data_IF_637607572665
#
_entry.id   IF_637607572665
#
_cell.length_a   1.000
_cell.length_b   1.000
_cell.length_c   1.000
_cell.angle_alpha   90.00
_cell.angle_beta   90.00
_cell.angle_gamma   90.00
#
_symmetry.space_group_name_H-M   'P 1'
#
loop_
_entity.id
_entity.type
_entity.pdbx_description
1 polymer ?
#
# COMPACT_ATOMS: atom_id res chain seq x y z
N UNK A 1 -10.90 -9.97 7.45
CA UNK A 1 -10.13 -10.61 7.99
C UNK A 1 -8.80 -10.24 8.70
N UNK A 2 -8.04 -9.81 7.26
CA UNK A 2 -6.70 -10.21 7.24
C UNK A 2 -6.56 -8.71 7.66
N UNK A 3 -7.04 -7.75 7.67
CA UNK A 3 -6.76 -6.44 8.03
C UNK A 3 -6.77 -6.59 9.58
N UNK A 4 -8.13 -6.54 9.67
CA UNK A 4 -8.22 -7.12 11.17
C UNK A 4 -6.94 -7.90 12.11
N UNK A 5 -6.62 -8.50 11.42
CA UNK A 5 -5.45 -9.33 12.30
C UNK A 5 -4.04 -8.67 12.43
N UNK A 6 -3.87 -8.01 11.42
CA UNK A 6 -2.43 -6.94 11.20
C UNK A 6 -2.64 -6.09 12.09
N UNK A 7 -3.73 -5.25 12.43
CA UNK A 7 -4.14 -4.45 12.95
C UNK A 7 -3.69 -4.80 14.82
N UNK A 8 -4.69 -5.95 14.85
CA UNK A 8 -4.54 -6.75 16.39
C UNK A 8 -2.88 -6.81 16.69
N UNK A 9 -2.55 -7.23 15.98
CA UNK A 9 -1.04 -7.96 15.89
C UNK A 9 0.02 -6.57 16.13
N UNK A 10 -0.57 -5.27 15.82
CA UNK A 10 0.83 -3.93 15.42
C UNK A 10 0.11 -3.65 16.89
N UNK A 11 -0.96 -3.60 17.72
CA UNK A 11 -1.59 -3.51 18.81
C UNK A 11 -1.26 -3.88 19.97
N UNK A 12 -0.09 -5.22 19.69
CA UNK A 12 -0.51 -6.04 20.88
C UNK A 12 1.07 -6.81 20.67
N UNK A 13 2.02 -6.63 19.40
CA UNK A 13 3.45 -6.74 19.54
C UNK A 13 4.55 -6.28 20.44
N UNK A 14 4.32 -5.15 20.79
CA UNK A 14 4.50 -4.59 22.19
C UNK A 14 4.93 -5.45 23.47
N UNK A 15 4.00 -5.94 23.81
CA UNK A 15 3.77 -6.81 24.84
C UNK A 15 4.49 -8.00 25.14
N UNK A 16 4.89 -8.38 23.81
CA UNK A 16 5.55 -10.02 23.73
C UNK A 16 6.62 -10.01 24.52
N UNK A 17 7.22 -10.90 25.55
CA UNK A 17 7.79 -10.14 26.66
C UNK A 17 9.15 -10.91 25.51
N UNK A 18 9.45 -12.43 25.17
CA UNK A 18 10.13 -12.71 24.62
C UNK A 18 11.04 -12.78 23.25
N UNK A 19 10.06 -11.61 22.57
CA UNK A 19 10.55 -10.92 21.06
C UNK A 19 11.75 -9.94 21.54
N UNK A 20 12.68 -9.49 20.73
CA UNK A 20 13.45 -8.56 20.64
C UNK A 20 13.34 -7.65 19.84
N UNK A 21 13.18 -6.45 20.47
CA UNK A 21 12.30 -4.84 20.35
C UNK A 21 13.03 -5.08 18.64
N UNK A 22 13.83 -4.99 17.77
CA UNK A 22 14.04 -4.88 16.71
C UNK A 22 13.07 -5.60 15.87
N UNK A 23 13.01 -6.84 16.32
CA UNK A 23 11.75 -7.79 15.68
C UNK A 23 10.75 -7.14 15.76
N UNK A 24 9.99 -6.91 16.87
CA UNK A 24 9.06 -6.37 16.94
C UNK A 24 8.64 -5.22 15.69
N UNK A 25 9.37 -4.14 15.96
CA UNK A 25 9.29 -3.11 15.22
C UNK A 25 9.33 -3.22 13.51
N UNK A 26 10.46 -4.31 13.26
CA UNK A 26 10.20 -5.39 11.87
C UNK A 26 9.05 -5.61 11.56
N UNK A 27 8.23 -6.65 12.30
CA UNK A 27 7.55 -7.67 12.28
C UNK A 27 5.97 -5.99 12.51
N UNK A 28 5.49 -5.16 12.84
CA UNK A 28 4.98 -3.93 12.66
C UNK A 28 4.96 -3.68 11.71
N UNK A 29 5.63 -3.22 10.92
CA UNK A 29 6.08 -2.58 9.87
C UNK A 29 6.01 -3.51 8.28
N UNK A 30 6.05 -4.86 8.52
CA UNK A 30 5.28 -5.42 7.77
C UNK A 30 3.90 -5.34 7.72
N UNK A 31 3.14 -5.92 8.87
CA UNK A 31 1.91 -5.55 9.47
C UNK A 31 1.28 -4.48 8.39
N UNK A 32 1.90 -2.99 8.68
CA UNK A 32 1.55 -1.75 8.57
C UNK A 32 1.42 -2.11 6.57
N UNK A 33 2.29 -2.97 5.91
CA UNK A 33 2.43 -3.19 4.65
C UNK A 33 1.25 -4.08 4.10
N UNK A 34 1.25 -4.90 4.95
CA UNK A 34 -0.18 -5.85 4.75
C UNK A 34 -1.58 -5.34 4.78
N UNK A 35 -1.50 -4.32 5.81
CA UNK A 35 -2.89 -3.32 5.93
C UNK A 35 -2.70 -2.94 4.30
N UNK A 36 -2.05 -1.97 4.37
CA UNK A 36 -2.26 -1.44 2.87
C UNK A 36 -2.36 -1.89 1.84
N UNK A 37 -1.73 -3.14 1.27
CA UNK A 37 -1.85 -4.07 0.65
C UNK A 37 -3.48 -4.66 0.09
N UNK A 38 -3.76 -5.03 1.49
CA UNK A 38 -5.22 -5.50 1.61
C UNK A 38 -6.42 -4.14 1.32
N UNK A 39 -6.48 -2.97 1.55
CA UNK A 39 -6.61 -2.03 1.30
C UNK A 39 -6.65 -1.66 -0.30
N UNK A 40 -5.75 -1.99 -1.04
CA UNK A 40 -5.53 -1.36 -2.35
C UNK A 40 -5.94 -2.79 -2.76
N UNK A 41 -6.13 -3.62 -2.54
CA UNK A 41 -7.01 -4.90 -3.50
C UNK A 41 -8.69 -4.27 -3.44
N UNK A 42 -8.93 -4.18 -1.97
CA UNK A 42 -10.41 -3.13 -2.50
C UNK A 42 -10.95 -2.46 -3.13
N UNK A 43 -9.75 -1.06 -2.87
CA UNK A 43 -9.72 -0.07 -3.36
C UNK A 43 -9.56 -0.29 -5.02
N UNK A 44 -8.93 -1.07 -5.61
CA UNK A 44 -9.41 -1.31 -6.75
C UNK A 44 -10.52 -1.63 -7.37
N UNK A 45 -11.57 -2.41 -6.59
CA UNK A 45 -12.58 -2.83 -6.76
C UNK A 45 -13.80 -1.55 -6.45
N UNK A 46 -13.85 -1.27 -5.39
CA UNK A 46 -14.73 -0.31 -4.55
C UNK A 46 -14.36 1.00 -4.23
N UNK A 47 -13.31 1.85 -4.58
CA UNK A 47 -13.25 3.15 -4.74
C UNK A 47 -12.61 3.21 -3.17
N UNK A 48 -13.39 4.52 -2.52
CA UNK A 48 -13.64 4.44 -1.10
C UNK A 48 -14.01 3.74 -0.73
N UNK A 49 -13.36 3.55 0.84
CA UNK A 49 -13.56 2.41 1.47
C UNK A 49 -13.60 2.62 3.57
N UNK A 50 -14.96 2.24 3.71
CA UNK A 50 -14.59 2.39 5.97
C UNK A 50 -13.20 2.15 5.87
N UNK A 51 -12.44 3.30 6.94
CA UNK A 51 -11.04 3.19 7.34
C UNK A 51 -10.92 2.31 8.79
N UNK A 52 -10.71 1.58 8.66
CA UNK A 52 -9.95 0.62 10.03
C UNK A 52 -8.90 1.19 10.49
N UNK A 53 -8.95 2.01 11.81
CA UNK A 53 -6.98 1.91 12.02
C UNK A 53 -7.02 1.45 13.44
N UNK A 54 -7.86 0.61 13.70
CA UNK A 54 -7.45 0.55 15.41
C UNK A 54 -8.69 -0.97 15.48
N UNK A 55 -8.63 -1.87 16.26
CA UNK A 55 -9.67 -3.00 16.78
C UNK A 55 -10.49 -2.47 17.22
N UNK A 56 -11.45 -3.05 16.72
CA UNK A 56 -12.78 -2.42 17.69
C UNK A 56 -13.35 -3.80 18.39
N UNK A 57 -13.66 -3.40 20.16
CA UNK A 57 -14.51 -4.58 20.73
C UNK A 57 -16.01 -4.65 20.16
N UNK A 58 -16.19 -6.19 20.68
CA UNK A 58 -17.52 -6.33 20.37
C UNK A 58 -18.79 -5.68 20.63
N UNK A 59 -18.87 -5.09 20.05
CA UNK A 59 -20.67 -4.14 19.85
C UNK A 59 -21.62 -4.49 19.14
N UNK A 60 -23.10 -4.70 19.55
CA UNK A 60 -23.80 -4.60 18.87
C UNK A 60 -24.28 -4.21 17.28
N UNK A 61 -23.60 -3.58 17.12
CA UNK A 61 -23.15 -2.61 15.73
C UNK A 61 -22.44 -1.51 15.85
N UNK A 62 -21.65 -1.59 14.25
CA UNK A 62 -20.55 -0.71 14.19
C UNK A 62 -21.36 0.48 12.35
N UNK A 63 -21.28 1.52 12.67
CA UNK A 63 -21.64 2.89 12.01
C UNK A 63 -19.98 2.86 11.10
N UNK A 64 -19.84 1.95 10.54
CA UNK A 64 -18.18 2.88 9.92
C UNK A 64 -18.45 3.54 8.25
N UNK A 65 -18.44 5.19 8.43
CA UNK A 65 -18.89 5.65 7.30
C UNK A 65 -17.61 5.18 5.72
N UNK A 66 -18.33 5.35 4.78
CA UNK A 66 -16.83 4.94 3.84
C UNK A 66 -16.70 6.04 3.54
N UNK A 67 -15.19 6.07 3.64
CA UNK A 67 -14.35 7.54 2.98
C UNK A 67 -14.35 7.42 1.89
N UNK A 68 -13.59 9.17 1.27
CA UNK A 68 -13.51 9.05 0.29
C UNK A 68 -12.40 8.51 -0.37
N UNK A 69 -12.51 8.58 -1.80
CA UNK A 69 -11.14 8.03 -2.71
C UNK A 69 -9.23 8.42 -1.93
N UNK A 70 -9.64 9.88 -1.90
CA UNK A 70 -8.41 10.83 -1.24
C UNK A 70 -7.80 10.21 0.31
N UNK A 71 -9.24 10.33 0.87
CA UNK A 71 -8.69 9.90 2.32
C UNK A 71 -8.62 8.09 2.09
N UNK A 72 -8.63 7.09 1.69
CA UNK A 72 -8.68 6.20 1.22
C UNK A 72 -6.68 5.95 0.71
N UNK A 73 -6.83 6.57 -0.47
CA UNK A 73 -5.44 6.72 -0.49
C UNK A 73 -5.01 6.93 0.43
N UNK A 74 -4.74 8.30 0.67
CA UNK A 74 -3.98 9.15 1.89
C UNK A 74 -3.47 7.97 3.02
N UNK A 75 -4.70 6.93 3.35
CA UNK A 75 -4.71 6.14 4.18
C UNK A 75 -3.67 5.31 4.34
N UNK A 76 -3.56 4.60 3.05
CA UNK A 76 -2.68 3.37 1.87
C UNK A 76 -1.02 3.95 2.04
N UNK A 77 -1.02 5.29 1.94
CA UNK A 77 0.09 5.89 1.79
C UNK A 77 1.58 5.96 2.98
N UNK A 78 0.41 6.72 3.82
CA UNK A 78 0.64 6.69 5.43
C UNK A 78 1.53 5.72 6.26
N UNK A 79 0.07 4.66 5.92
CA UNK A 79 0.74 2.85 6.10
C UNK A 79 2.08 2.73 5.74
N UNK A 80 2.73 2.86 4.32
CA UNK A 80 3.20 2.75 3.48
C UNK A 80 4.56 3.53 4.00
N UNK A 81 4.80 5.08 4.33
CA UNK A 81 5.53 5.70 4.87
C UNK A 81 6.36 5.39 5.81
N UNK A 82 5.30 4.97 7.08
CA UNK A 82 5.43 4.59 7.97
C UNK A 82 6.33 3.56 8.11
N UNK A 83 5.87 2.42 7.78
CA UNK A 83 6.82 1.20 7.46
C UNK A 83 8.07 1.11 6.45
N UNK A 84 8.23 2.22 5.54
CA UNK A 84 9.65 2.58 4.67
C UNK A 84 10.59 3.10 5.95
N UNK A 85 10.02 3.59 6.69
CA UNK A 85 10.87 5.07 8.16
C UNK A 85 11.18 4.32 8.64
N UNK A 86 10.55 2.70 8.96
CA UNK A 86 10.95 2.14 9.96
C UNK A 86 12.59 1.38 9.82
N UNK A 87 13.51 1.48 10.77
CA UNK A 87 14.97 1.45 10.25
C UNK A 87 15.02 -0.07 10.04
N UNK A 88 14.55 -1.20 11.15
CA UNK A 88 14.26 -2.24 11.22
C UNK A 88 13.91 -2.96 10.16
N UNK A 89 12.96 -2.42 9.04
CA UNK A 89 12.67 -2.85 7.71
C UNK A 89 13.31 -2.75 6.91
N UNK A 90 14.49 -3.95 6.67
CA UNK A 90 15.17 -4.10 5.28
C UNK A 90 14.86 -3.80 4.22
N UNK A 91 16.53 -3.68 3.17
CA UNK A 91 15.45 -2.91 1.82
C UNK A 91 15.76 -4.22 1.19
N UNK A 92 16.27 -5.45 1.17
CA UNK A 92 16.05 -6.29 0.93
C UNK A 92 16.47 -7.45 1.68
N UNK A 93 15.93 -8.93 1.60
CA UNK A 93 16.52 -9.86 2.55
C UNK A 93 17.78 -10.48 2.74
N UNK A 94 18.92 -9.85 2.00
CA UNK A 94 20.40 -10.75 2.22
C UNK A 94 20.45 -11.76 1.95
N UNK A 95 21.06 -12.26 2.65
CA UNK A 95 21.63 -13.35 3.03
C UNK A 95 20.94 -14.61 4.19
N UNK A 96 19.74 -13.66 4.60
CA UNK A 96 19.16 -14.25 5.28
C UNK A 96 17.47 -14.27 4.68
N UNK A 97 17.78 -14.86 3.23
CA UNK A 97 16.43 -15.15 2.53
C UNK A 97 15.72 -16.53 2.88
N UNK A 98 16.05 -17.46 3.13
CA UNK A 98 15.70 -19.04 3.94
C UNK A 98 14.71 -18.58 4.77
N UNK A 99 15.00 -17.78 5.49
CA UNK A 99 14.06 -17.81 6.92
C UNK A 99 12.58 -16.47 6.74
N UNK A 100 12.85 -15.65 5.62
CA UNK A 100 12.25 -14.63 5.37
C UNK A 100 12.17 -14.80 4.25
N UNK A 101 11.87 -15.15 3.00
CA UNK A 101 11.59 -15.61 1.94
C UNK A 101 10.12 -15.04 1.69
N UNK A 102 9.75 -14.53 0.81
CA UNK A 102 8.58 -13.50 0.57
C UNK A 102 7.55 -12.74 1.80
N UNK A 103 8.43 -12.34 2.86
CA UNK A 103 8.19 -11.14 3.57
C UNK A 103 8.28 -10.05 2.70
N UNK A 104 7.68 -8.81 3.32
CA UNK A 104 7.62 -7.42 2.97
C UNK A 104 8.80 -6.89 3.58
N UNK A 105 9.52 -6.20 2.68
CA UNK A 105 10.78 -5.79 3.00
C UNK A 105 10.48 -3.99 2.31
N UNK A 106 11.30 -2.92 2.67
CA UNK A 106 11.34 -1.67 2.49
C UNK A 106 10.96 -1.04 1.14
N UNK A 107 12.23 -1.98 0.26
CA UNK A 107 11.49 -1.94 -1.51
C UNK A 107 10.49 -2.00 -1.74
N UNK A 108 9.57 -3.39 -0.78
CA UNK A 108 8.08 -4.04 -1.52
C UNK A 108 7.37 -2.72 -1.24
N UNK A 109 7.34 -2.11 -0.02
CA UNK A 109 6.37 -0.83 0.48
C UNK A 109 6.91 0.51 -0.22
N UNK A 110 7.46 0.60 -0.83
CA UNK A 110 8.07 1.88 -1.51
C UNK A 110 7.35 1.48 -3.07
N UNK A 111 7.73 0.43 -3.74
CA UNK A 111 7.57 0.20 -4.85
C UNK A 111 5.87 -0.19 -4.52
N UNK A 112 5.28 -0.67 -3.65
CA UNK A 112 4.02 -0.76 -3.35
C UNK A 112 3.19 1.08 -3.59
N UNK A 113 3.48 1.78 -3.33
CA UNK A 113 3.47 3.17 -2.90
C UNK A 113 3.55 3.49 -4.53
N UNK A 114 4.30 3.56 -4.74
CA UNK A 114 4.35 4.10 -6.78
C UNK A 114 2.72 3.00 -7.48
N UNK A 115 2.85 2.09 -6.90
CA UNK A 115 1.31 1.34 -7.81
C UNK A 115 0.21 1.87 -7.07
N UNK A 116 0.53 2.25 -5.81
CA UNK A 116 -1.27 2.74 -5.60
C UNK A 116 -1.23 4.42 -6.58
N UNK A 117 -0.33 5.26 -6.57
CA UNK A 117 -0.61 6.31 -6.39
C UNK A 117 -0.63 6.48 -8.26
N UNK A 118 -0.11 5.37 -8.66
CA UNK A 118 -0.48 5.59 -10.75
C UNK A 118 -1.60 5.12 -10.82
N UNK A 119 -2.04 4.09 -9.78
CA UNK A 119 -3.42 3.82 -10.16
C UNK A 119 -4.53 4.84 -9.68
N UNK A 120 -4.05 5.66 -8.65
CA UNK A 120 -4.90 6.51 -8.15
C UNK A 120 -5.35 7.79 -9.32
N UNK A 121 -4.00 8.20 -9.41
CA UNK A 121 -3.66 8.87 -10.59
C UNK A 121 -4.57 9.18 -11.92
N UNK A 122 -4.71 7.64 -12.29
CA UNK A 122 -5.57 7.26 -13.35
C UNK A 122 -6.61 8.11 -13.92
N UNK A 123 -7.18 7.69 -14.94
CA UNK A 123 -8.57 8.26 -15.35
C UNK A 123 -9.72 8.06 -15.09
N UNK A 124 -9.35 6.44 -14.62
CA UNK A 124 -10.18 5.51 -13.50
C UNK A 124 -10.81 6.46 -12.44
N UNK A 125 -9.99 6.78 -11.65
CA UNK A 125 -10.40 8.05 -10.83
C UNK A 125 -9.94 9.30 -10.42
N UNK A 126 -9.20 10.18 -11.79
CA UNK A 126 -8.96 11.35 -11.27
C UNK A 126 -9.05 11.44 -13.13
N UNK A 127 -10.54 12.51 -13.21
CA UNK A 127 -10.67 12.75 -14.28
C UNK A 127 -12.02 13.92 -13.96
N UNK A 128 -12.25 14.78 -15.14
CA UNK A 128 -13.60 15.68 -14.98
C UNK A 128 -14.34 15.37 -14.34
N UNK A 129 -14.85 14.47 -15.27
CA UNK A 129 -16.38 13.19 -14.96
C UNK A 129 -15.73 11.92 -14.16
N UNK A 130 -17.07 11.39 -13.46
CA UNK A 130 -16.90 10.10 -12.92
C UNK A 130 -16.60 9.09 -14.18
N UNK A 131 -15.54 8.19 -14.01
CA UNK A 131 -15.80 7.03 -15.07
C UNK A 131 -16.80 5.91 -15.23
N UNK A 132 -17.67 6.24 -14.14
CA UNK A 132 -18.78 4.87 -14.06
C UNK A 132 -19.92 5.60 -14.85
N UNK A 133 -20.87 5.27 -15.60
CA UNK A 133 -22.02 5.77 -16.23
C UNK A 133 -23.14 6.19 -15.61
N UNK A 134 -23.21 5.08 -14.74
CA UNK A 134 -24.33 4.72 -13.99
C UNK A 134 -24.05 4.99 -12.19
N UNK A 135 -23.20 5.31 -11.65
CA UNK A 135 -22.83 4.95 -9.98
C UNK A 135 -23.99 5.74 -9.56
N UNK A 136 -24.15 5.54 -8.62
CA UNK A 136 -24.65 5.89 -7.05
C UNK A 136 -24.35 7.13 -6.90
N UNK A 137 -25.55 7.99 -7.11
CA UNK A 137 -25.20 9.43 -6.57
C UNK A 137 -24.79 9.56 -6.07
N UNK A 138 -24.88 9.43 -4.43
CA UNK A 138 -24.21 9.67 -3.43
C UNK A 138 -23.10 9.44 -2.91
N UNK A 139 -22.33 8.59 -3.71
CA UNK A 139 -21.32 8.23 -4.05
C UNK A 139 -20.29 8.83 -4.78
N UNK A 140 -20.74 9.53 -6.16
CA UNK A 140 -20.55 10.29 -6.89
C UNK A 140 -20.35 12.07 -5.95
N UNK A 141 -21.25 12.29 -5.44
CA UNK A 141 -21.28 13.47 -4.65
C UNK A 141 -20.30 13.42 -3.48
N UNK A 142 -20.16 12.37 -2.61
CA UNK A 142 -18.99 11.96 -1.72
C UNK A 142 -18.00 12.02 -1.91
N UNK A 143 -17.45 11.94 -3.50
CA UNK A 143 -16.03 11.55 -3.84
C UNK A 143 -15.67 10.06 -3.35
N UNK A 144 -16.95 9.43 -3.18
CA UNK A 144 -16.23 7.68 -2.87
C UNK A 144 -15.61 6.64 -4.27
N UNK A 145 -16.25 7.21 -5.47
CA UNK A 145 -15.78 6.23 -6.27
C UNK A 145 -14.82 7.53 -7.13
N UNK A 146 -14.58 8.43 -7.10
CA UNK A 146 -13.50 9.48 -7.82
C UNK A 146 -13.18 10.87 -6.85
N UNK A 147 -12.28 11.59 -8.00
CA UNK A 147 -11.23 12.70 -6.99
C UNK A 147 -12.50 14.21 -7.06
N UNK A 148 -13.85 14.18 -7.42
CA UNK A 148 -14.43 14.98 -7.93
C UNK A 148 -14.44 15.97 -8.87
N UNK A 149 -12.65 16.06 -8.98
CA UNK A 149 -12.40 16.61 -10.53
C UNK A 149 -10.71 15.87 -11.18
N UNK A 150 -10.20 16.52 -12.10
CA UNK A 150 -8.90 16.17 -12.51
C UNK A 150 -8.35 16.86 -11.30
N UNK A 151 -7.16 16.27 -11.12
CA UNK A 151 -5.73 16.93 -10.36
C UNK A 151 -4.86 16.36 -10.83
N UNK A 152 -3.83 17.30 -11.47
CA UNK A 152 -2.58 17.01 -12.04
C UNK A 152 -1.71 16.83 -11.18
N UNK A 153 -1.82 17.24 -9.90
CA UNK A 153 -0.52 17.16 -9.20
C UNK A 153 -0.79 15.33 -8.55
N UNK A 154 -1.66 14.27 -8.63
CA UNK A 154 -1.26 13.45 -7.85
C UNK A 154 -0.80 12.65 -9.38
N UNK A 155 -0.10 13.11 -10.51
CA UNK A 155 0.85 12.60 -11.15
C UNK A 155 2.28 12.93 -10.99
N UNK A 156 2.43 13.89 -10.16
CA UNK A 156 3.52 14.81 -9.91
C UNK A 156 4.33 13.99 -8.56
N UNK A 157 2.90 13.67 -7.65
CA UNK A 157 2.98 12.33 -6.37
C UNK A 157 3.62 11.26 -6.95
N UNK A 158 3.32 10.77 -8.26
CA UNK A 158 3.64 9.62 -8.42
C UNK A 158 4.59 9.33 -8.87
N UNK A 159 4.95 10.26 -9.50
CA UNK A 159 6.54 10.57 -10.18
C UNK A 159 7.37 10.93 -9.33
N UNK A 160 7.24 11.45 -8.31
CA UNK A 160 8.24 12.09 -7.03
C UNK A 160 8.49 10.51 -6.31
N UNK A 161 7.26 9.61 -6.26
CA UNK A 161 7.07 8.61 -5.26
C UNK A 161 8.12 7.16 -6.07
N UNK A 162 8.34 7.45 -8.14
CA UNK A 162 9.28 6.43 -8.60
C UNK A 162 10.33 7.15 -8.43
N UNK A 163 10.80 8.45 -8.65
CA UNK A 163 12.07 9.02 -8.41
C UNK A 163 13.20 8.67 -6.67
N UNK A 164 12.38 8.29 -5.90
CA UNK A 164 12.76 8.14 -4.66
C UNK A 164 12.70 6.62 -4.61
N UNK A 165 11.83 6.14 -5.21
CA UNK A 165 12.08 4.33 -4.99
C UNK A 165 13.44 4.31 -6.06
N UNK A 166 13.44 4.87 -7.37
CA UNK A 166 14.88 4.51 -8.44
C UNK A 166 15.88 5.13 -7.77
N UNK A 167 15.76 6.09 -6.67
CA UNK A 167 17.42 6.69 -6.13
C UNK A 167 17.72 5.66 -4.84
N UNK A 168 16.94 5.36 -3.96
CA UNK A 168 17.27 3.88 -3.00
C UNK A 168 17.86 2.50 -4.12
N UNK A 169 17.28 2.70 -4.52
CA UNK A 169 17.49 1.11 -5.91
C UNK A 169 18.99 1.45 -6.15
N UNK A 170 19.43 2.68 -6.91
CA UNK A 170 20.43 2.50 -7.07
C UNK A 170 21.71 2.70 -6.47
N UNK A 171 21.07 3.32 -5.25
CA UNK A 171 22.34 3.68 -4.25
C UNK A 171 22.69 2.25 -3.25
N UNK A 172 21.43 1.30 -2.96
CA UNK A 172 21.70 -0.32 -2.45
C UNK A 172 21.62 -1.30 -3.21
N UNK A 173 21.35 -1.29 -4.76
CA UNK A 173 21.51 -2.12 -5.37
C UNK A 173 20.25 -3.20 -4.94
N UNK A 174 20.78 -4.28 -5.09
CA UNK A 174 20.31 -5.83 -4.92
C UNK A 174 18.98 -6.24 -5.96
N UNK A 175 17.83 -5.38 -6.51
CA UNK A 175 16.98 -5.40 -6.72
C UNK A 175 17.16 -4.96 -8.58
N UNK A 176 17.58 -5.66 -9.78
CA UNK A 176 17.06 -5.84 -10.71
C UNK A 176 16.10 -6.10 -12.02
N UNK A 177 16.14 -4.98 -13.09
CA UNK A 177 15.25 -6.07 -13.87
C UNK A 177 16.13 -7.14 -14.82
N UNK A 178 15.54 -8.38 -14.50
CA UNK A 178 15.89 -9.63 -15.44
C UNK A 178 15.89 -8.80 -17.35
N UNK A 179 17.02 -8.97 -17.66
CA UNK A 179 17.12 -9.18 -19.02
C UNK A 179 16.89 -10.51 -20.04
N UNK A 180 15.87 -10.61 -20.85
CA UNK A 180 16.01 -11.69 -21.61
C UNK A 180 17.14 -11.86 -22.41
N UNK A 181 17.29 -13.33 -22.18
CA UNK A 181 18.70 -14.15 -22.70
C UNK A 181 18.61 -14.17 -23.89
N UNK A 182 17.64 -14.04 -24.34
CA UNK A 182 16.83 -14.22 -25.92
C UNK A 182 15.93 -13.66 -26.32
N UNK A 183 16.09 -12.91 -27.43
CA UNK A 183 14.71 -11.73 -27.81
C UNK A 183 13.79 -12.71 -28.82
N UNK A 184 13.67 -13.34 -27.41
CA UNK A 184 11.87 -14.54 -27.92
C UNK A 184 10.74 -14.15 -26.94
N UNK A 185 9.58 -14.67 -27.56
CA UNK A 185 8.41 -14.11 -26.79
C UNK A 185 8.78 -14.97 -25.31
N UNK A 186 9.53 -16.38 -25.34
CA UNK A 186 9.86 -16.75 -24.59
C UNK A 186 10.89 -16.30 -23.33
N UNK A 187 11.71 -15.92 -23.92
CA UNK A 187 13.05 -15.22 -22.97
C UNK A 187 12.64 -13.95 -22.22
N UNK A 188 11.62 -13.43 -22.79
CA UNK A 188 10.86 -12.09 -22.27
C UNK A 188 10.08 -12.53 -20.95
N UNK A 189 9.28 -13.71 -21.33
CA UNK A 189 8.43 -13.80 -19.84
C UNK A 189 9.15 -15.15 -19.17
N UNK A 190 9.97 -15.64 -19.40
CA UNK A 190 10.91 -16.56 -18.52
C UNK A 190 11.96 -15.60 -17.55
#
# INVERSE_FOLDING_TARGET
EAIRAALLFVENVERVPDMEDAEKKRLAAEAKVIVASRYFDLFRHFGGLPLIKETYDVQPSYELPRATVEETVNYMINLLDEAAATPQLPWDLGTDDTNWQGRFTKAAAMGLKCKILLFAASPLFNDNVPYCTEPPQDAVTNHQVWYGAYKPELWDQCLQACVDFFTELQSRGYYELTQATEATAKGYRD
#
